data_IF_339806846275
#
_entry.id   IF_339806846275
#
_cell.length_a   1.000
_cell.length_b   1.000
_cell.length_c   1.000
_cell.angle_alpha   90.00
_cell.angle_beta   90.00
_cell.angle_gamma   90.00
#
_symmetry.space_group_name_H-M   'P 1'
#
loop_
_entity.id
_entity.type
_entity.pdbx_description
1 polymer ?
#
# COMPACT_ATOMS: atom_id res chain seq x y z
N UNK A 1 -5.37 28.60 -31.88
CA UNK A 1 -5.02 27.29 -30.66
C UNK A 1 -3.77 26.65 -31.12
N UNK A 2 -2.56 26.67 -30.09
CA UNK A 2 -1.09 26.17 -30.68
C UNK A 2 -1.04 24.77 -30.18
N UNK A 3 -0.65 23.92 -30.27
CA UNK A 3 -0.82 22.25 -29.73
C UNK A 3 0.67 22.48 -29.44
N UNK A 4 0.79 22.30 -28.10
CA UNK A 4 2.86 21.85 -27.45
C UNK A 4 2.08 20.48 -27.91
N UNK A 5 3.06 19.98 -28.57
CA UNK A 5 3.58 18.26 -28.60
C UNK A 5 4.29 18.23 -27.28
N UNK A 6 4.58 17.76 -26.54
CA UNK A 6 5.16 17.34 -25.57
C UNK A 6 5.53 15.86 -26.09
N UNK A 7 6.55 16.06 -26.61
CA UNK A 7 7.17 14.59 -27.25
C UNK A 7 8.01 13.55 -25.92
N UNK A 8 6.80 12.40 -25.22
CA UNK A 8 7.70 11.85 -24.56
C UNK A 8 8.98 10.58 -24.74
N UNK A 9 10.08 10.74 -24.34
CA UNK A 9 11.63 10.37 -24.76
C UNK A 9 10.32 8.97 -24.89
N UNK A 10 11.42 8.12 -26.04
CA UNK A 10 11.25 6.60 -25.98
C UNK A 10 11.79 6.25 -25.40
N UNK A 11 12.39 4.40 -25.20
CA UNK A 11 12.77 3.96 -24.40
C UNK A 11 14.60 3.30 -24.38
N UNK A 12 14.34 4.30 -25.99
CA UNK A 12 16.20 3.78 -26.56
C UNK A 12 16.96 5.02 -25.95
N UNK A 13 16.46 6.57 -25.21
CA UNK A 13 17.68 6.83 -25.00
C UNK A 13 18.13 7.10 -23.51
N UNK A 14 17.67 6.23 -23.12
CA UNK A 14 19.01 5.64 -22.01
C UNK A 14 19.82 4.80 -22.28
N UNK A 15 20.35 5.74 -22.70
CA UNK A 15 21.99 4.96 -22.61
C UNK A 15 22.47 4.86 -21.38
N UNK A 16 22.33 3.69 -21.01
CA UNK A 16 23.04 3.02 -19.88
C UNK A 16 24.56 4.23 -19.05
N UNK A 17 24.17 5.09 -18.49
CA UNK A 17 25.40 5.64 -17.52
C UNK A 17 25.61 4.51 -16.82
N UNK A 18 26.59 3.70 -17.69
CA UNK A 18 27.46 2.60 -16.54
C UNK A 18 28.20 3.88 -15.78
N UNK A 19 27.99 4.29 -14.44
CA UNK A 19 29.06 5.15 -13.93
C UNK A 19 29.83 4.07 -13.44
N UNK A 20 31.55 4.13 -13.85
CA UNK A 20 32.58 3.50 -13.70
C UNK A 20 32.54 3.90 -11.95
N UNK A 21 31.95 3.16 -11.15
CA UNK A 21 32.15 3.55 -9.66
C UNK A 21 33.15 2.65 -9.59
N UNK A 22 34.66 3.41 -9.11
CA UNK A 22 35.74 3.10 -7.86
C UNK A 22 35.79 2.74 -6.67
N UNK A 23 34.40 3.63 -6.27
CA UNK A 23 34.50 3.36 -4.63
C UNK A 23 32.98 2.20 -4.32
N UNK A 24 33.62 2.04 -2.92
CA UNK A 24 32.49 1.10 -2.40
C UNK A 24 31.51 2.00 -1.45
N UNK A 25 30.35 1.91 -1.27
CA UNK A 25 29.52 2.00 -0.80
C UNK A 25 29.32 1.92 0.73
N UNK A 26 29.92 0.70 0.70
CA UNK A 26 29.84 0.45 2.59
C UNK A 26 30.52 0.91 3.14
N UNK A 27 31.87 1.46 2.60
CA UNK A 27 32.60 2.61 3.20
C UNK A 27 31.46 3.99 3.33
N UNK A 28 31.05 4.28 2.95
CA UNK A 28 29.96 5.64 3.68
C UNK A 28 29.41 5.27 4.23
N UNK A 29 29.48 6.20 5.74
CA UNK A 29 28.52 6.37 6.77
C UNK A 29 26.60 6.47 6.23
N UNK A 30 25.81 5.72 6.37
CA UNK A 30 24.77 6.09 6.19
C UNK A 30 24.04 6.96 7.18
N UNK A 31 24.63 7.50 8.29
CA UNK A 31 23.88 9.07 9.24
C UNK A 31 25.01 10.09 8.77
N UNK A 32 25.74 9.92 7.90
CA UNK A 32 26.78 11.11 7.61
C UNK A 32 25.85 12.41 7.07
N UNK A 33 26.06 13.49 7.90
CA UNK A 33 24.80 14.54 7.40
C UNK A 33 25.36 14.83 5.86
N UNK A 34 26.37 15.16 5.60
CA UNK A 34 26.30 15.43 4.27
C UNK A 34 27.02 13.85 2.97
N UNK A 35 25.98 13.14 3.37
CA UNK A 35 25.70 11.71 2.37
C UNK A 35 25.69 12.20 1.11
N UNK A 36 24.99 12.62 0.99
CA UNK A 36 24.59 13.35 -0.78
C UNK A 36 26.06 14.00 -1.06
N UNK A 37 26.53 14.99 -0.78
CA UNK A 37 27.76 15.73 -1.35
C UNK A 37 29.09 14.63 -1.08
N UNK A 38 28.74 13.52 -0.07
CA UNK A 38 30.13 12.60 -0.18
C UNK A 38 29.78 11.58 -1.65
N UNK A 39 28.17 10.94 -2.11
CA UNK A 39 28.30 10.37 -2.84
C UNK A 39 28.15 11.04 -4.40
N UNK A 40 28.20 11.76 -4.25
CA UNK A 40 28.49 13.02 -6.00
C UNK A 40 29.94 13.28 -6.04
N UNK A 41 30.59 12.96 -4.84
CA UNK A 41 32.12 13.70 -4.72
C UNK A 41 32.72 11.72 -5.60
N UNK A 42 32.39 11.41 -4.76
CA UNK A 42 32.90 9.84 -5.20
C UNK A 42 32.10 8.71 -6.55
N UNK A 43 31.67 9.65 -7.20
CA UNK A 43 31.08 9.45 -8.81
C UNK A 43 29.97 7.84 -7.95
N UNK A 44 29.46 7.71 -6.85
CA UNK A 44 28.48 6.69 -6.64
C UNK A 44 26.85 7.10 -6.64
N UNK A 45 26.47 7.79 -7.39
CA UNK A 45 25.36 7.64 -7.53
C UNK A 45 24.62 7.05 -8.46
N UNK A 46 24.14 5.97 -8.04
CA UNK A 46 22.96 5.06 -9.07
C UNK A 46 21.21 5.48 -9.17
N UNK A 47 21.62 5.77 -10.46
CA UNK A 47 20.39 6.04 -10.64
C UNK A 47 19.03 5.09 -11.05
N UNK A 48 19.79 3.53 -10.89
CA UNK A 48 18.48 2.54 -11.23
C UNK A 48 18.82 1.53 -10.28
N UNK A 49 17.77 1.04 -9.89
CA UNK A 49 17.26 -0.26 -9.02
C UNK A 49 18.37 -1.03 -9.05
N UNK A 50 18.84 -2.51 -8.72
CA UNK A 50 19.38 -3.24 -9.02
C UNK A 50 17.93 -4.09 -8.66
N UNK A 51 17.01 -4.74 -9.89
CA UNK A 51 15.47 -5.47 -9.31
C UNK A 51 16.26 -6.92 -9.64
N UNK A 52 17.46 -7.39 -9.59
CA UNK A 52 17.86 -9.01 -10.46
C UNK A 52 17.68 -10.03 -9.21
N UNK A 53 17.77 -9.71 -8.15
CA UNK A 53 17.71 -10.67 -6.67
C UNK A 53 15.83 -10.50 -6.50
N UNK A 54 15.02 -9.85 -6.88
CA UNK A 54 14.04 -9.40 -6.71
C UNK A 54 12.65 -9.15 -7.42
N UNK A 55 11.20 -9.55 -7.54
CA UNK A 55 10.75 -9.82 -8.56
C UNK A 55 9.81 -7.94 -7.51
N UNK A 56 9.32 -7.16 -8.75
CA UNK A 56 8.35 -6.63 -8.41
C UNK A 56 6.87 -6.54 -8.84
N UNK A 57 5.59 -6.80 -7.90
CA UNK A 57 4.52 -7.24 -8.04
C UNK A 57 4.07 -5.87 -9.35
N UNK A 58 3.38 -6.71 -9.82
CA UNK A 58 2.46 -5.89 -10.78
C UNK A 58 1.38 -5.93 -10.75
N UNK A 59 0.25 -4.96 -11.44
CA UNK A 59 -0.84 -5.00 -10.89
C UNK A 59 -1.42 -6.05 -11.54
N UNK A 60 -1.05 -6.75 -12.48
CA UNK A 60 -2.26 -8.25 -13.00
C UNK A 60 -1.28 -9.28 -12.01
N UNK A 61 -0.18 -9.37 -11.16
CA UNK A 61 0.33 -10.19 -10.39
C UNK A 61 -0.58 -10.12 -9.12
N UNK A 62 -1.29 -9.00 -8.24
CA UNK A 62 -2.03 -8.51 -7.26
C UNK A 62 -3.37 -9.21 -7.92
N UNK A 63 -3.83 -8.57 -9.06
CA UNK A 63 -5.42 -8.74 -9.69
C UNK A 63 -5.48 -10.20 -9.94
N UNK A 64 -4.42 -10.70 -9.95
CA UNK A 64 -4.62 -12.57 -10.03
C UNK A 64 -4.35 -13.32 -8.75
N UNK A 65 -3.95 -12.93 -7.81
CA UNK A 65 -3.65 -13.03 -6.75
C UNK A 65 -4.94 -13.32 -5.46
N UNK A 66 -5.71 -11.83 -5.73
CA UNK A 66 -7.04 -11.54 -5.32
C UNK A 66 -8.15 -12.80 -5.26
N UNK A 67 -7.89 -13.71 -6.39
CA UNK A 67 -8.99 -14.44 -6.01
C UNK A 67 -8.36 -15.62 -5.10
N UNK A 68 -6.98 -15.88 -4.87
CA UNK A 68 -7.15 -16.71 -3.73
C UNK A 68 -6.67 -15.81 -2.57
N UNK A 69 -7.33 -14.87 -1.81
CA UNK A 69 -7.08 -14.21 -0.84
C UNK A 69 -5.82 -13.71 -0.14
N UNK A 70 -4.80 -13.77 -0.86
CA UNK A 70 -3.13 -13.95 -0.62
C UNK A 70 -2.38 -13.28 -1.51
N UNK A 71 -1.97 -11.95 -1.19
CA UNK A 71 -0.81 -11.73 -2.24
C UNK A 71 0.74 -12.08 -1.95
N UNK A 72 1.21 -12.38 -3.36
CA UNK A 72 2.83 -13.32 -2.94
C UNK A 72 3.38 -12.05 -1.71
N UNK A 73 3.77 -12.60 -1.12
CA UNK A 73 5.21 -12.18 -0.52
C UNK A 73 6.61 -11.76 -0.61
N UNK A 74 6.65 -10.44 -0.79
CA UNK A 74 8.08 -9.85 -0.80
C UNK A 74 8.88 -10.89 -0.26
N UNK A 75 9.96 -11.57 -0.80
CA UNK A 75 11.00 -12.39 -0.07
C UNK A 75 12.17 -11.82 0.25
N UNK A 76 13.48 -12.51 1.33
CA UNK A 76 13.91 -11.63 1.73
C UNK A 76 15.35 -11.01 0.69
N UNK A 77 16.04 -9.67 1.02
CA UNK A 77 16.46 -8.86 0.15
C UNK A 77 17.73 -8.24 0.57
N UNK A 78 18.68 -8.66 -0.57
CA UNK A 78 19.83 -8.05 0.46
C UNK A 78 20.12 -6.96 0.09
N UNK A 79 20.01 -5.78 0.80
CA UNK A 79 19.95 -4.45 0.83
C UNK A 79 21.51 -3.90 -0.24
N UNK A 80 22.36 -4.64 0.33
CA UNK A 80 23.84 -4.85 0.13
C UNK A 80 24.98 -4.63 -1.06
N UNK A 81 23.66 -5.28 -2.39
CA UNK A 81 23.50 -5.17 -3.72
C UNK A 81 23.52 -4.04 -3.91
N UNK A 82 22.68 -3.02 -3.68
CA UNK A 82 22.09 -1.89 -4.50
C UNK A 82 22.39 -0.76 -3.00
N UNK A 83 23.29 -0.85 -2.56
CA UNK A 83 23.68 -0.16 -1.52
C UNK A 83 23.48 1.51 -1.93
N UNK A 84 24.61 1.62 -2.76
CA UNK A 84 24.43 2.82 -3.06
C UNK A 84 23.18 3.67 -3.49
N UNK A 85 22.37 2.70 -4.41
CA UNK A 85 20.72 3.40 -4.88
C UNK A 85 20.21 3.67 -3.32
N UNK A 86 20.20 2.83 -2.47
CA UNK A 86 19.09 3.11 -1.28
C UNK A 86 19.84 3.81 -0.12
N UNK A 87 21.19 4.24 -0.17
CA UNK A 87 21.62 5.52 -0.07
C UNK A 87 21.29 6.89 -0.45
N UNK A 88 20.68 6.91 -1.71
CA UNK A 88 20.49 8.11 -2.40
C UNK A 88 19.02 8.43 -2.85
N UNK A 89 18.22 7.12 -3.04
CA UNK A 89 16.79 7.08 -3.72
C UNK A 89 15.95 5.86 -2.79
N UNK A 90 14.76 6.35 -2.68
CA UNK A 90 13.55 5.29 -2.13
C UNK A 90 13.42 4.24 -2.96
N UNK A 91 13.33 3.08 -3.22
CA UNK A 91 12.89 1.95 -4.02
C UNK A 91 11.39 1.76 -4.12
N UNK A 92 11.03 1.76 -5.39
CA UNK A 92 9.19 1.93 -5.75
C UNK A 92 8.25 1.41 -4.84
N UNK A 93 8.72 0.11 -4.47
CA UNK A 93 8.02 -0.91 -3.27
C UNK A 93 8.27 -0.57 -1.42
N UNK A 94 9.40 0.26 -1.12
CA UNK A 94 9.72 0.77 0.09
C UNK A 94 10.40 -0.61 0.93
N UNK A 95 11.09 -0.98 -0.03
CA UNK A 95 11.93 -2.00 0.59
C UNK A 95 13.15 -1.67 0.30
N UNK A 96 14.24 -1.87 1.51
CA UNK A 96 15.44 -1.25 1.93
C UNK A 96 15.53 0.00 2.45
N UNK A 97 14.67 0.80 2.96
CA UNK A 97 13.91 2.15 3.37
C UNK A 97 14.83 1.47 5.11
N UNK A 98 14.52 0.46 5.29
CA UNK A 98 15.33 -0.05 6.62
C UNK A 98 16.39 -1.10 6.54
N UNK A 99 17.60 -0.85 6.14
CA UNK A 99 18.63 -1.71 6.06
C UNK A 99 18.76 -3.09 6.66
N UNK A 100 18.38 -2.87 8.04
CA UNK A 100 18.73 -4.08 8.69
C UNK A 100 17.34 -4.66 8.66
N UNK A 101 16.22 -4.51 8.70
CA UNK A 101 15.06 -4.96 8.20
C UNK A 101 14.26 -4.90 6.74
N UNK A 102 14.82 -5.23 6.21
CA UNK A 102 14.67 -4.81 4.70
C UNK A 102 13.49 -4.50 3.98
N UNK A 103 12.14 -5.54 4.81
CA UNK A 103 10.55 -5.36 4.42
C UNK A 103 9.86 -4.41 5.24
N UNK A 104 10.32 -3.92 6.10
CA UNK A 104 9.68 -2.67 7.28
C UNK A 104 9.19 -1.81 6.56
N UNK A 105 8.06 -1.91 6.28
CA UNK A 105 7.31 -1.00 5.64
C UNK A 105 7.06 -0.72 4.37
N UNK A 106 7.64 -1.79 3.61
CA UNK A 106 7.46 -2.17 2.24
C UNK A 106 5.99 -2.42 1.64
N UNK A 107 5.52 -2.32 0.96
CA UNK A 107 4.44 -2.16 -0.11
C UNK A 107 3.85 -3.81 0.02
N UNK A 108 2.55 -4.58 -0.24
CA UNK A 108 2.23 -6.08 -0.21
C UNK A 108 2.82 -6.66 0.76
N UNK A 109 2.51 -6.42 2.30
CA UNK A 109 2.84 -6.53 3.30
C UNK A 109 1.58 -6.92 4.04
N UNK A 110 1.33 -7.73 5.12
CA UNK A 110 0.60 -8.01 6.29
C UNK A 110 0.57 -6.30 6.92
N UNK A 111 -0.52 -5.60 7.28
CA UNK A 111 -0.40 -4.86 8.39
C UNK A 111 -0.14 -5.44 9.87
N UNK A 112 0.80 -4.13 10.41
CA UNK A 112 1.16 -4.84 11.80
C UNK A 112 0.17 -4.72 12.98
N UNK A 113 -0.08 -5.56 13.55
CA UNK A 113 -1.28 -5.84 14.43
C UNK A 113 -0.96 -5.47 16.04
N UNK A 114 -1.37 -4.16 16.48
CA UNK A 114 -1.05 -3.65 17.78
C UNK A 114 -1.87 -4.89 18.94
N UNK A 115 -2.65 -5.21 18.53
CA UNK A 115 -3.58 -6.35 19.32
C UNK A 115 -3.81 -7.31 18.57
N UNK A 116 -4.25 -8.29 19.65
CA UNK A 116 -4.57 -9.69 18.83
C UNK A 116 -5.24 -9.57 17.99
N UNK A 117 -5.56 -10.30 17.48
CA UNK A 117 -6.69 -10.54 15.81
C UNK A 117 -7.80 -11.13 16.92
N UNK A 118 -9.30 -10.58 16.61
CA UNK A 118 -10.64 -11.54 17.25
C UNK A 118 -11.46 -11.73 16.01
N UNK A 119 -11.49 -12.51 15.54
CA UNK A 119 -12.30 -13.28 14.73
C UNK A 119 -13.43 -14.29 15.54
N UNK A 120 -14.72 -14.58 15.04
CA UNK A 120 -15.68 -15.37 15.69
C UNK A 120 -15.67 -17.07 15.61
N UNK A 121 -15.01 -17.46 14.96
CA UNK A 121 -14.00 -18.08 14.93
C UNK A 121 -12.76 -18.59 15.08
N UNK A 122 -12.13 -17.60 15.89
CA UNK A 122 -10.89 -17.21 16.33
C UNK A 122 -9.43 -17.28 15.44
N UNK A 123 -10.19 -17.20 13.98
CA UNK A 123 -9.17 -17.89 12.74
C UNK A 123 -9.78 -16.43 12.15
N UNK A 124 -10.29 -16.50 11.07
CA UNK A 124 -10.81 -15.58 9.91
C UNK A 124 -12.09 -15.26 9.72
N UNK A 125 -12.92 -15.98 10.70
CA UNK A 125 -14.59 -15.49 10.50
C UNK A 125 -15.18 -13.77 11.28
N UNK A 126 -14.96 -12.88 10.79
CA UNK A 126 -15.85 -11.59 11.44
C UNK A 126 -16.62 -11.99 12.45
N UNK A 127 -16.42 -10.80 13.26
CA UNK A 127 -16.90 -10.88 14.57
C UNK A 127 -18.55 -10.92 14.49
N UNK A 128 -18.99 -11.47 15.44
CA UNK A 128 -21.17 -12.01 14.54
C UNK A 128 -21.11 -12.20 13.17
N UNK A 129 -20.67 -12.91 12.82
CA UNK A 129 -20.97 -13.28 11.39
C UNK A 129 -21.52 -15.08 11.45
N UNK A 130 -21.05 -15.67 12.68
CA UNK A 130 -21.43 -16.84 13.19
C UNK A 130 -22.79 -16.53 14.26
N UNK A 131 -22.21 -16.49 15.19
CA UNK A 131 -23.34 -16.36 16.02
C UNK A 131 -23.88 -15.32 16.55
N UNK A 132 -23.91 -14.37 15.43
CA UNK A 132 -24.78 -12.99 15.38
C UNK A 132 -25.23 -12.55 16.87
N UNK A 133 -23.79 -12.11 17.35
CA UNK A 133 -23.72 -11.62 18.77
C UNK A 133 -24.05 -9.61 19.29
N UNK A 134 -23.72 -9.24 17.79
CA UNK A 134 -23.62 -7.75 17.79
C UNK A 134 -25.24 -7.27 16.62
N UNK A 135 -25.47 -6.29 16.64
CA UNK A 135 -26.55 -5.47 16.01
C UNK A 135 -25.31 -5.23 14.62
N UNK A 136 -26.41 -5.47 12.99
CA UNK A 136 -25.62 -5.09 11.66
C UNK A 136 -24.97 -3.63 11.84
N UNK A 137 -24.05 -3.83 10.84
CA UNK A 137 -23.28 -2.35 10.98
C UNK A 137 -24.43 -1.16 10.13
N UNK A 138 -25.64 -1.94 9.23
CA UNK A 138 -26.63 -1.07 8.98
C UNK A 138 -27.57 -0.54 9.47
N UNK A 139 -27.94 -1.06 11.10
CA UNK A 139 -28.95 -0.78 11.51
C UNK A 139 -27.90 -0.02 12.54
N UNK A 140 -26.69 0.10 13.23
CA UNK A 140 -26.03 1.00 13.48
C UNK A 140 -25.93 2.30 13.26
N UNK A 141 -25.96 2.45 11.72
CA UNK A 141 -25.60 3.96 10.71
C UNK A 141 -26.42 4.12 11.00
N UNK A 142 -27.77 3.57 10.86
CA UNK A 142 -29.38 3.73 10.79
C UNK A 142 -29.80 4.95 12.02
N UNK A 143 -28.97 3.82 13.40
CA UNK A 143 -29.68 4.13 14.94
C UNK A 143 -28.66 5.43 15.12
N UNK A 144 -27.72 5.46 15.05
CA UNK A 144 -26.78 6.47 15.22
C UNK A 144 -25.81 7.32 14.58
N UNK A 145 -25.27 7.01 13.46
CA UNK A 145 -24.80 8.01 12.23
C UNK A 145 -25.50 8.72 11.28
N UNK A 146 -26.92 8.04 11.32
CA UNK A 146 -27.51 9.29 10.05
C UNK A 146 -28.06 10.46 10.68
N UNK A 147 -28.22 11.37 9.69
CA UNK A 147 -28.88 12.47 10.36
C UNK A 147 -28.96 13.06 8.77
N UNK A 148 -30.02 14.02 8.82
CA UNK A 148 -30.38 15.14 7.60
C UNK A 148 -30.02 16.25 7.61
N UNK A 149 -29.19 16.61 8.67
CA UNK A 149 -28.76 17.21 8.99
C UNK A 149 -27.13 18.14 8.05
N UNK A 150 -27.09 18.54 7.38
CA UNK A 150 -25.83 19.57 6.88
C UNK A 150 -25.09 20.45 7.91
N UNK A 151 -24.02 20.26 8.10
CA UNK A 151 -22.74 20.40 9.31
C UNK A 151 -21.90 21.12 8.76
N UNK A 152 -21.40 22.26 8.65
CA UNK A 152 -20.48 22.88 7.72
C UNK A 152 -19.54 23.52 8.85
N UNK A 153 -18.33 23.44 8.57
CA UNK A 153 -17.59 24.13 9.49
C UNK A 153 -17.07 24.95 9.55
N UNK A 154 -16.80 26.06 10.10
CA UNK A 154 -16.73 27.32 10.09
C UNK A 154 -15.42 28.15 9.57
N UNK A 155 -14.49 27.04 10.11
CA UNK A 155 -12.91 27.13 9.67
C UNK A 155 -12.43 26.48 8.90
N UNK A 156 -12.44 25.38 8.54
CA UNK A 156 -11.70 24.55 7.53
C UNK A 156 -12.60 24.53 6.38
N UNK A 157 -11.88 24.70 5.02
CA UNK A 157 -12.86 24.25 3.91
C UNK A 157 -12.78 22.66 3.55
N UNK A 158 -13.03 22.22 2.20
CA UNK A 158 -12.92 20.93 1.52
C UNK A 158 -11.82 20.06 1.30
N UNK A 159 -10.88 20.96 1.50
CA UNK A 159 -8.93 21.09 1.44
C UNK A 159 -9.04 19.88 2.01
N UNK A 160 -9.24 20.09 3.24
CA UNK A 160 -8.95 19.47 4.94
C UNK A 160 -9.73 17.88 4.49
N UNK A 161 -10.44 17.39 4.23
CA UNK A 161 -11.18 16.35 3.78
C UNK A 161 -10.16 15.58 2.55
N UNK A 162 -9.68 16.25 1.54
CA UNK A 162 -9.27 15.89 0.58
C UNK A 162 -7.79 15.12 0.80
N UNK A 163 -7.05 16.56 1.07
CA UNK A 163 -5.96 16.03 1.99
C UNK A 163 -5.97 14.70 3.07
N UNK A 164 -7.11 14.34 3.61
CA UNK A 164 -6.83 13.47 4.78
C UNK A 164 -7.17 11.91 3.59
N UNK A 165 -7.79 12.25 2.06
CA UNK A 165 -8.13 11.32 1.90
C UNK A 165 -6.63 11.31 0.52
N UNK A 166 -6.15 11.64 0.70
CA UNK A 166 -4.65 11.78 -0.21
C UNK A 166 -3.96 11.01 0.82
N UNK A 167 -3.61 11.77 2.17
CA UNK A 167 -2.64 10.82 2.80
C UNK A 167 -3.23 9.51 3.34
N UNK A 168 -4.06 9.71 3.48
CA UNK A 168 -4.88 7.56 3.37
C UNK A 168 -4.50 6.78 2.60
N UNK A 169 -4.83 7.47 1.48
CA UNK A 169 -4.49 6.70 0.04
C UNK A 169 -2.96 6.27 -0.27
N UNK A 170 -1.65 7.27 0.40
CA UNK A 170 -0.46 7.01 0.22
C UNK A 170 0.11 6.08 1.49
N UNK A 171 -0.39 5.90 2.67
CA UNK A 171 -0.18 5.37 3.71
C UNK A 171 -1.06 3.72 3.84
N UNK A 172 -1.89 3.60 3.24
CA UNK A 172 -2.54 2.41 3.25
C UNK A 172 -3.46 2.05 1.74
N UNK A 173 -3.59 0.54 1.43
CA UNK A 173 -4.84 0.29 0.72
C UNK A 173 -5.02 -1.62 0.73
N UNK A 174 -6.19 -1.67 0.77
CA UNK A 174 -6.05 -2.97 1.43
C UNK A 174 -6.86 -3.48 0.02
N UNK A 175 -6.71 -4.55 -0.96
CA UNK A 175 -7.38 -4.95 -2.02
C UNK A 175 -8.38 -5.91 -1.78
N UNK A 176 -9.40 -5.70 -2.40
CA UNK A 176 -11.15 -6.26 -1.98
C UNK A 176 -10.81 -7.47 -2.76
N UNK A 177 -11.23 -7.97 -1.87
CA UNK A 177 -11.57 -10.04 -2.78
C UNK A 177 -12.67 -10.03 -4.30
N UNK A 178 -12.58 -10.25 -4.72
CA UNK A 178 -13.64 -9.90 -6.01
C UNK A 178 -15.05 -10.57 -5.34
N UNK A 179 -15.66 -9.38 -5.79
CA UNK A 179 -17.41 -10.00 -5.44
C UNK A 179 -17.71 -11.32 -5.97
N UNK A 180 -17.44 -10.97 -7.16
CA UNK A 180 -17.86 -12.18 -8.06
C UNK A 180 -18.17 -13.75 -7.46
N UNK A 181 -17.33 -14.13 -5.88
CA UNK A 181 -18.23 -15.10 -5.85
C UNK A 181 -19.09 -15.20 -5.16
N UNK A 182 -19.84 -13.85 -4.90
CA UNK A 182 -20.82 -13.54 -4.36
C UNK A 182 -22.12 -13.50 -4.70
N UNK A 183 -22.65 -14.78 -5.67
CA UNK A 183 -23.62 -14.60 -6.71
C UNK A 183 -25.21 -13.98 -5.93
N UNK A 184 -25.48 -14.69 -4.35
CA UNK A 184 -26.55 -14.03 -3.54
C UNK A 184 -26.06 -13.31 -2.85
N UNK A 185 -27.19 -13.20 -1.99
CA UNK A 185 -27.09 -12.01 -0.76
C UNK A 185 -26.46 -13.42 0.42
N UNK A 186 -26.44 -14.51 0.55
CA UNK A 186 -26.44 -15.44 1.36
C UNK A 186 -24.60 -15.22 2.11
N UNK A 187 -24.72 -15.33 3.04
CA UNK A 187 -23.15 -15.50 3.83
C UNK A 187 -22.33 -16.90 2.87
N UNK A 188 -21.28 -16.44 2.44
CA UNK A 188 -20.29 -17.19 2.15
C UNK A 188 -18.79 -17.26 3.03
N UNK A 189 -18.92 -18.20 4.01
CA UNK A 189 -17.72 -18.39 4.89
C UNK A 189 -16.42 -17.76 4.95
N UNK A 190 -15.79 -16.53 5.16
CA UNK A 190 -14.48 -16.09 5.06
C UNK A 190 -14.20 -15.35 2.92
N UNK A 191 -15.51 -15.51 2.78
CA UNK A 191 -15.80 -14.94 1.11
C UNK A 191 -16.59 -13.88 1.09
N UNK A 192 -17.94 -14.13 1.59
CA UNK A 192 -19.10 -12.91 0.94
C UNK A 192 -19.45 -12.69 3.10
N UNK A 193 -19.81 -11.74 2.97
CA UNK A 193 -20.28 -10.77 4.43
C UNK A 193 -20.74 -9.97 4.41
N UNK A 194 -22.69 -10.72 3.65
CA UNK A 194 -23.32 -9.89 3.39
C UNK A 194 -24.10 -9.03 4.80
N UNK A 195 -24.53 -7.63 4.75
CA UNK A 195 -24.67 -6.75 5.88
C UNK A 195 -26.30 -6.88 5.85
N UNK A 196 -26.76 -7.26 7.14
CA UNK A 196 -28.29 -7.92 6.47
C UNK A 196 -28.77 -6.62 6.78
N UNK A 197 -30.31 -6.27 6.11
CA UNK A 197 -31.28 -5.23 5.92
C UNK A 197 -32.35 -5.64 6.87
N UNK A 198 -32.62 -4.65 7.80
CA UNK A 198 -33.33 -4.73 8.84
C UNK A 198 -34.88 -4.94 8.06
N UNK A 199 -36.20 -5.24 8.08
CA UNK A 199 -37.21 -4.64 7.84
C UNK A 199 -37.95 -3.48 8.06
N UNK A 200 -37.50 -2.87 9.06
CA UNK A 200 -37.73 -1.80 9.57
C UNK A 200 -36.87 -0.80 9.04
N UNK A 201 -36.19 -0.83 8.07
CA UNK A 201 -35.36 -0.18 7.10
C UNK A 201 -36.55 0.89 5.86
N UNK A 202 -36.42 1.77 6.03
CA UNK A 202 -37.06 2.68 5.32
C UNK A 202 -36.54 2.91 3.98
N UNK A 203 -35.33 2.36 3.55
CA UNK A 203 -34.58 2.68 2.42
C UNK A 203 -34.37 1.06 1.60
N UNK A 204 -35.65 0.47 1.91
CA UNK A 204 -35.75 -1.09 1.19
C UNK A 204 -36.19 -0.55 -0.04
#
# INVERSE_FOLDING_TARGET
>A
MHAIRISCPTFADFQTIRSTSSGDCRSIDPLAKNLAEDMIKNGLIESAEDISSRRLLSIDDVTKAVGTGCVPMLTDTDCARSLCYHLMYRSFDGVCNNLRKPLLGAAFRPYFRHLPAEYDDKISEPVSSLRRTRPTAREVSRKLLSSSQSVEHDKYNALVMQFGQFMSHDIAKTTLQPSAKCVSCDPVPSVCMPVPISEMDNNQ
#
